data_IF_678769360985
#
_entry.id   IF_678769360985
#
_cell.length_a   1.000
_cell.length_b   1.000
_cell.length_c   1.000
_cell.angle_alpha   90.00
_cell.angle_beta   90.00
_cell.angle_gamma   90.00
#
_symmetry.space_group_name_H-M   'P 1'
#
loop_
_entity.id
_entity.type
_entity.pdbx_description
1 polymer ?
#
# COMPACT_ATOMS: atom_id res chain seq x y z
N UNK A 1 -25.07 22.96 -21.58
CA UNK A 1 -25.12 21.98 -20.22
C UNK A 1 -24.74 20.77 -20.63
N UNK A 2 -24.38 20.21 -21.86
CA UNK A 2 -23.72 18.91 -21.71
C UNK A 2 -22.25 18.77 -21.69
N UNK A 3 -21.96 19.69 -22.05
CA UNK A 3 -19.98 19.55 -22.01
C UNK A 3 -19.42 19.90 -20.75
N UNK A 4 -20.47 20.33 -19.50
CA UNK A 4 -20.01 20.56 -18.08
C UNK A 4 -19.82 19.17 -17.19
N UNK A 5 -20.55 17.55 -17.50
CA UNK A 5 -20.87 16.80 -17.11
C UNK A 5 -19.28 15.47 -17.94
N UNK A 6 -18.77 16.79 -19.26
CA UNK A 6 -17.64 15.59 -20.35
C UNK A 6 -16.13 15.81 -19.05
N UNK A 7 -15.86 16.91 -18.94
CA UNK A 7 -14.70 17.38 -18.36
C UNK A 7 -14.37 16.64 -16.82
N UNK A 8 -15.20 15.89 -16.12
CA UNK A 8 -15.24 15.42 -14.96
C UNK A 8 -14.68 14.19 -15.09
N UNK A 9 -15.54 13.57 -16.33
CA UNK A 9 -14.95 12.20 -16.28
C UNK A 9 -13.69 12.25 -17.61
N UNK A 10 -12.96 12.55 -17.71
CA UNK A 10 -12.08 12.82 -18.61
C UNK A 10 -10.68 13.47 -18.13
N UNK A 11 -10.88 14.09 -16.59
CA UNK A 11 -10.34 13.91 -15.14
C UNK A 11 -9.72 12.96 -14.46
N UNK A 12 -10.71 11.99 -14.54
CA UNK A 12 -10.57 10.89 -13.84
C UNK A 12 -9.94 10.04 -14.71
N UNK A 13 -10.32 9.67 -15.31
CA UNK A 13 -9.87 8.93 -16.47
C UNK A 13 -8.33 9.26 -17.26
N UNK A 14 -7.80 11.11 -16.92
CA UNK A 14 -6.31 11.22 -16.89
C UNK A 14 -5.51 10.72 -15.52
N UNK A 15 -6.19 11.55 -14.52
CA UNK A 15 -5.85 10.46 -13.31
C UNK A 15 -5.29 8.88 -13.19
N UNK A 16 -6.72 8.06 -13.23
CA UNK A 16 -6.89 6.93 -13.47
C UNK A 16 -5.20 6.17 -14.62
N UNK A 17 -5.50 6.84 -15.66
CA UNK A 17 -4.10 6.57 -16.82
C UNK A 17 -2.81 7.01 -16.12
N UNK A 18 -2.66 8.26 -15.51
CA UNK A 18 -1.76 8.74 -15.28
C UNK A 18 -0.61 7.36 -13.95
N UNK A 19 -1.81 7.32 -13.52
CA UNK A 19 -1.53 6.53 -12.05
C UNK A 19 -1.19 4.88 -12.47
N UNK A 20 -1.79 4.79 -13.91
CA UNK A 20 -1.29 3.39 -14.42
C UNK A 20 0.23 3.30 -15.11
N UNK A 21 -0.04 4.74 -15.99
CA UNK A 21 1.76 4.82 -16.24
C UNK A 21 3.33 4.94 -15.63
N UNK A 22 2.74 4.75 -13.71
CA UNK A 22 3.96 5.13 -13.05
C UNK A 22 4.11 3.40 -11.74
N UNK A 23 3.72 2.75 -12.81
CA UNK A 23 4.49 1.42 -11.70
C UNK A 23 5.47 0.85 -12.68
N UNK A 24 6.44 1.49 -11.61
CA UNK A 24 8.03 0.33 -11.50
C UNK A 24 7.94 -0.29 -11.02
N UNK A 25 8.34 -1.95 -11.16
CA UNK A 25 8.37 -2.97 -11.06
C UNK A 25 9.38 -3.12 -10.12
N UNK A 26 9.25 -2.66 -8.57
CA UNK A 26 10.24 -2.89 -7.52
C UNK A 26 9.95 -4.49 -6.81
N UNK A 27 10.34 -5.79 -6.82
CA UNK A 27 9.78 -6.89 -6.11
C UNK A 27 11.31 -6.62 -5.49
N UNK A 28 11.32 -6.19 -4.20
CA UNK A 28 11.59 -6.90 -3.02
C UNK A 28 10.88 -6.99 -1.90
N UNK A 29 10.34 -8.23 -1.97
CA UNK A 29 10.20 -8.75 -0.80
C UNK A 29 11.37 -8.86 0.03
N UNK A 30 11.18 -7.90 1.53
CA UNK A 30 12.02 -8.03 2.14
C UNK A 30 10.59 -8.54 3.41
N UNK A 31 10.80 -9.70 4.01
CA UNK A 31 9.58 -9.78 5.44
C UNK A 31 9.72 -9.57 6.85
N UNK A 32 9.12 -9.29 7.19
CA UNK A 32 9.60 -8.21 8.88
C UNK A 32 8.82 -8.96 10.01
N UNK A 33 8.18 -9.45 9.50
CA UNK A 33 7.10 -10.50 10.32
C UNK A 33 8.32 -12.21 10.29
N UNK A 34 8.17 -13.13 10.46
CA UNK A 34 8.92 -14.31 10.44
C UNK A 34 9.91 -14.35 9.72
N UNK A 35 10.76 -14.27 10.27
CA UNK A 35 12.09 -14.31 9.48
C UNK A 35 12.65 -15.84 9.89
N UNK A 36 12.93 -16.83 8.99
CA UNK A 36 13.95 -17.77 8.37
C UNK A 36 15.25 -17.43 8.98
N UNK A 37 15.51 -17.88 10.33
CA UNK A 37 16.57 -17.82 11.11
C UNK A 37 17.45 -19.19 10.38
N UNK A 38 16.76 -20.25 10.32
CA UNK A 38 18.09 -21.57 9.80
C UNK A 38 16.64 -22.96 8.54
N UNK A 39 17.88 -23.29 8.22
CA UNK A 39 17.40 -24.23 7.43
C UNK A 39 17.93 -25.40 7.47
N UNK A 40 17.45 -26.38 7.39
CA UNK A 40 18.40 -27.87 7.49
C UNK A 40 17.41 -28.30 6.06
N UNK A 41 18.10 -28.72 4.78
CA UNK A 41 19.43 -28.14 4.80
C UNK A 41 19.53 -27.13 4.52
N UNK A 42 21.06 -26.52 5.52
CA UNK A 42 21.38 -25.44 5.17
C UNK A 42 21.38 -24.89 3.89
N UNK A 43 21.17 -23.47 3.64
CA UNK A 43 21.20 -22.84 2.60
C UNK A 43 22.96 -22.53 1.70
N UNK A 44 22.81 -23.23 0.24
CA UNK A 44 23.70 -23.36 -0.64
C UNK A 44 24.58 -24.19 0.06
N UNK A 45 23.94 -25.20 1.01
CA UNK A 45 24.53 -26.14 1.70
C UNK A 45 24.46 -27.58 0.45
N UNK A 46 25.63 -28.46 0.64
CA UNK A 46 25.06 -29.40 -0.10
C UNK A 46 25.11 -31.03 0.86
N UNK A 47 24.42 -31.46 0.86
CA UNK A 47 24.38 -32.85 1.66
C UNK A 47 24.74 -34.23 0.71
N UNK A 48 24.80 -34.73 1.50
CA UNK A 48 25.44 -36.66 0.50
C UNK A 48 24.82 -37.31 0.01
N UNK A 49 23.12 -37.37 0.78
CA UNK A 49 22.30 -38.45 0.49
C UNK A 49 21.18 -37.39 0.60
N UNK A 50 20.01 -37.85 0.25
CA UNK A 50 18.79 -37.02 0.20
C UNK A 50 18.06 -37.32 1.54
N UNK A 51 18.10 -35.77 2.04
CA UNK A 51 17.19 -35.70 3.35
C UNK A 51 15.88 -36.38 3.50
N UNK A 52 15.79 -36.75 4.75
CA UNK A 52 13.99 -37.07 4.90
C UNK A 52 13.46 -36.22 5.50
N UNK A 53 13.75 -34.92 5.28
CA UNK A 53 13.12 -33.93 5.23
C UNK A 53 13.33 -32.38 5.40
N UNK A 54 13.13 -31.60 5.33
CA UNK A 54 13.02 -30.24 5.50
C UNK A 54 12.87 -29.40 6.61
N UNK A 55 13.59 -28.47 7.29
CA UNK A 55 13.72 -28.00 7.99
C UNK A 55 13.51 -26.59 8.11
N UNK A 56 12.20 -25.78 8.25
CA UNK A 56 12.83 -24.52 8.50
C UNK A 56 12.25 -23.37 9.67
N UNK A 57 13.13 -22.96 9.93
CA UNK A 57 12.81 -22.24 11.87
C UNK A 57 13.22 -20.76 11.27
N UNK A 58 12.39 -20.32 12.49
CA UNK A 58 11.89 -18.86 12.88
C UNK A 58 11.94 -18.36 13.93
N UNK A 59 12.14 -17.09 13.96
CA UNK A 59 12.46 -16.32 14.94
C UNK A 59 11.16 -16.31 16.19
N UNK A 60 10.02 -16.07 15.07
CA UNK A 60 8.42 -16.09 16.22
C UNK A 60 7.70 -17.50 15.39
N UNK A 61 6.44 -17.61 16.75
CA UNK A 61 5.92 -18.81 15.32
C UNK A 61 5.05 -18.52 14.56
N UNK A 62 5.10 -19.28 13.05
CA UNK A 62 3.88 -19.23 12.22
C UNK A 62 3.33 -20.39 12.11
N UNK A 63 1.94 -20.47 11.78
CA UNK A 63 0.83 -21.57 11.10
C UNK A 63 1.12 -21.96 10.40
N UNK A 64 1.24 -23.56 10.95
CA UNK A 64 1.67 -24.32 9.92
C UNK A 64 0.52 -24.79 9.27
N UNK A 65 -0.76 -24.72 9.37
CA UNK A 65 -1.78 -25.04 8.76
C UNK A 65 -1.94 -23.97 7.02
N UNK A 66 -1.55 -22.93 7.03
CA UNK A 66 -1.27 -21.92 6.27
C UNK A 66 -0.28 -21.73 5.61
N UNK A 67 1.07 -22.54 5.57
CA UNK A 67 2.34 -22.80 5.69
C UNK A 67 2.59 -23.82 4.87
N UNK A 68 3.48 -23.68 3.66
CA UNK A 68 3.80 -24.59 2.91
C UNK A 68 5.30 -24.71 1.96
N UNK A 69 5.92 -25.36 1.26
CA UNK A 69 7.20 -25.13 0.48
C UNK A 69 6.59 -25.59 -0.59
N UNK A 70 6.99 -24.60 -1.78
CA UNK A 70 7.25 -25.55 -3.09
C UNK A 70 8.88 -25.75 -3.35
N UNK A 71 8.73 -27.26 -4.23
CA UNK A 71 10.19 -27.55 -4.22
C UNK A 71 10.35 -27.12 -6.02
N UNK A 72 11.36 -26.73 -6.44
CA UNK A 72 11.81 -26.47 -7.93
C UNK A 72 13.07 -27.52 -8.05
N UNK A 73 13.33 -28.16 -9.10
CA UNK A 73 14.67 -28.69 -9.59
C UNK A 73 16.06 -28.10 -10.49
N UNK A 74 16.67 -28.45 -10.40
CA UNK A 74 18.13 -27.50 -11.50
C UNK A 74 17.74 -26.84 -12.56
N UNK A 75 16.81 -27.16 -13.07
CA UNK A 75 16.24 -26.56 -14.14
C UNK A 75 15.03 -25.73 -13.99
N UNK A 76 14.61 -25.08 -12.67
CA UNK A 76 13.13 -24.01 -12.78
C UNK A 76 12.06 -24.88 -12.82
N UNK A 77 11.69 -26.01 -12.97
CA UNK A 77 10.53 -26.71 -12.62
C UNK A 77 9.65 -26.87 -11.48
N UNK A 78 9.12 -26.50 -11.57
CA UNK A 78 8.23 -27.56 -10.22
C UNK A 78 7.77 -28.34 -10.04
N UNK A 79 8.02 -29.12 -9.24
CA UNK A 79 8.24 -30.35 -8.52
C UNK A 79 6.95 -30.71 -7.80
N UNK A 80 6.86 -30.12 -6.86
CA UNK A 80 5.56 -30.33 -5.83
C UNK A 80 5.08 -29.13 -5.07
N UNK A 81 4.33 -29.13 -4.68
CA UNK A 81 4.19 -28.17 -3.35
C UNK A 81 3.92 -29.10 -2.26
N UNK A 82 4.45 -29.09 -1.21
CA UNK A 82 4.35 -29.95 0.15
C UNK A 82 4.23 -29.16 1.45
N UNK A 83 3.17 -29.91 2.34
CA UNK A 83 2.42 -29.89 3.68
C UNK A 83 3.29 -29.53 4.92
N UNK A 84 3.29 -28.99 6.04
CA UNK A 84 4.45 -29.50 7.33
C UNK A 84 3.78 -30.71 7.41
N UNK A 85 4.10 -31.37 8.05
CA UNK A 85 3.75 -32.44 8.79
C UNK A 85 3.24 -32.12 10.56
N UNK A 86 4.47 -30.62 10.97
CA UNK A 86 4.21 -29.86 12.26
C UNK A 86 2.67 -29.58 11.94
N UNK A 87 1.86 -29.36 13.61
CA UNK A 87 0.12 -28.91 13.55
C UNK A 87 1.08 -27.54 14.67
N UNK A 88 -0.03 -26.97 14.42
CA UNK A 88 -0.74 -26.15 14.93
C UNK A 88 0.38 -24.38 14.52
N UNK A 89 0.40 -23.69 16.10
CA UNK A 89 1.88 -22.13 15.81
C UNK A 89 2.94 -22.90 16.44
N UNK A 90 3.96 -22.76 15.65
CA UNK A 90 5.25 -23.52 15.81
C UNK A 90 6.40 -22.74 15.32
N UNK A 91 7.90 -22.39 15.77
CA UNK A 91 8.97 -21.82 15.69
C UNK A 91 9.50 -22.53 14.50
N UNK A 92 9.15 -23.72 14.27
CA UNK A 92 9.99 -25.03 13.39
C UNK A 92 8.71 -25.84 12.70
N UNK A 93 9.46 -25.68 11.46
CA UNK A 93 7.98 -26.33 10.21
C UNK A 93 9.16 -27.48 9.48
N UNK A 94 8.64 -28.61 10.12
CA UNK A 94 9.18 -29.97 9.37
C UNK A 94 8.32 -30.27 7.83
N UNK A 95 8.74 -30.51 7.10
CA UNK A 95 8.29 -30.73 5.52
C UNK A 95 8.96 -31.95 5.05
N UNK A 96 8.14 -32.81 4.17
CA UNK A 96 8.35 -34.40 3.84
C UNK A 96 9.98 -34.18 2.75
N UNK A 97 10.49 -34.83 2.59
CA UNK A 97 11.58 -35.14 2.01
C UNK A 97 11.28 -35.80 0.66
N UNK A 98 10.01 -36.52 0.42
CA UNK A 98 10.20 -37.59 -0.39
C UNK A 98 10.60 -36.86 -2.21
N UNK A 99 10.05 -35.52 -2.15
CA UNK A 99 9.57 -35.58 -3.76
C UNK A 99 11.40 -34.79 -4.09
N UNK A 100 12.31 -34.31 -2.90
CA UNK A 100 13.54 -33.75 -3.26
C UNK A 100 14.36 -34.83 -4.08
N UNK A 101 14.87 -34.02 -5.26
CA UNK A 101 15.51 -34.66 -6.79
C UNK A 101 16.83 -34.09 -6.20
N UNK A 102 18.20 -35.53 -6.59
CA UNK A 102 19.53 -35.70 -6.77
C UNK A 102 19.96 -34.17 -7.70
N UNK A 103 20.51 -33.55 -7.11
CA UNK A 103 21.05 -32.16 -7.61
C UNK A 103 20.85 -30.63 -6.93
N UNK A 104 20.58 -29.92 -7.66
CA UNK A 104 20.55 -28.48 -6.77
C UNK A 104 18.57 -28.61 -7.50
N UNK A 105 18.48 -28.27 -5.37
CA UNK A 105 16.91 -27.95 -5.47
C UNK A 105 16.76 -26.70 -5.06
N UNK A 106 15.51 -26.17 -5.58
CA UNK A 106 15.16 -24.38 -4.86
C UNK A 106 13.59 -24.93 -4.47
N UNK A 107 14.00 -24.49 -2.61
CA UNK A 107 13.01 -24.54 -1.84
C UNK A 107 12.37 -22.70 -1.51
N UNK A 108 10.91 -22.41 -2.28
CA UNK A 108 10.29 -21.23 -1.89
C UNK A 108 9.69 -21.97 -0.81
N UNK A 109 9.56 -20.74 0.16
CA UNK A 109 8.68 -21.24 1.45
C UNK A 109 7.74 -20.33 1.49
N UNK A 110 6.42 -20.51 1.89
CA UNK A 110 5.45 -19.49 2.46
C UNK A 110 5.12 -19.91 4.05
N UNK A 111 4.18 -19.39 4.83
CA UNK A 111 4.33 -18.98 6.40
C UNK A 111 3.51 -17.87 6.52
N UNK A 112 2.68 -18.03 7.05
CA UNK A 112 1.87 -17.20 8.42
C UNK A 112 2.33 -17.02 9.74
N UNK A 113 2.76 -15.49 9.89
CA UNK A 113 3.43 -15.41 11.30
C UNK A 113 2.50 -14.93 12.21
N UNK A 114 2.49 -15.05 13.44
CA UNK A 114 1.60 -14.95 14.73
C UNK A 114 0.26 -13.43 14.30
N UNK A 115 0.89 -12.30 14.03
CA UNK A 115 0.37 -11.43 13.57
C UNK A 115 -0.67 -11.13 12.35
N UNK A 116 -0.54 -12.38 11.69
CA UNK A 116 -1.80 -12.68 10.24
C UNK A 116 -1.29 -12.75 9.43
N UNK A 117 0.47 -11.91 9.02
CA UNK A 117 1.13 -11.52 7.53
C UNK A 117 1.46 -12.58 7.13
N UNK A 118 1.78 -13.37 5.63
CA UNK A 118 2.22 -13.99 4.86
C UNK A 118 3.62 -13.77 4.45
N UNK A 119 4.38 -14.40 5.12
CA UNK A 119 6.06 -14.27 4.91
C UNK A 119 6.66 -15.57 3.46
N UNK A 120 7.38 -14.93 2.87
CA UNK A 120 7.93 -15.88 1.73
C UNK A 120 9.08 -15.50 1.63
N UNK A 121 10.11 -16.50 1.26
CA UNK A 121 11.36 -16.09 0.58
C UNK A 121 11.82 -17.65 -0.25
N UNK A 122 12.75 -17.94 -0.62
CA UNK A 122 13.46 -18.89 -1.50
C UNK A 122 15.01 -18.87 -1.18
N UNK A 123 15.19 -20.41 -0.72
CA UNK A 123 17.02 -20.72 -0.76
C UNK A 123 17.01 -22.08 -1.75
N UNK A 124 18.47 -22.48 -1.54
CA UNK A 124 18.33 -23.78 -2.73
C UNK A 124 19.41 -24.50 -1.85
N UNK A 125 19.37 -25.80 -1.92
CA UNK A 125 20.39 -26.70 -1.10
C UNK A 125 21.12 -27.42 -2.69
N UNK A 126 21.69 -28.53 -2.66
CA UNK A 126 22.02 -29.57 -2.94
C UNK A 126 22.14 -31.11 -3.05
N UNK A 127 21.56 -31.99 -3.14
CA UNK A 127 21.88 -33.32 -3.04
C UNK A 127 22.72 -34.05 -3.83
N UNK A 128 23.92 -34.36 -3.51
CA UNK A 128 25.11 -34.87 -4.09
C UNK A 128 26.28 -34.35 -4.42
N UNK A 129 25.67 -33.10 -5.52
CA UNK A 129 26.52 -32.01 -6.29
C UNK A 129 26.14 -31.02 -6.28
N UNK A 130 26.22 -30.06 -6.63
CA UNK A 130 25.61 -28.97 -7.27
C UNK A 130 25.36 -28.91 -8.37
N UNK A 131 24.20 -29.01 -8.76
CA UNK A 131 24.05 -29.31 -10.53
C UNK A 131 23.63 -27.80 -11.54
N UNK A 132 23.19 -26.69 -10.46
CA UNK A 132 22.97 -25.50 -11.28
C UNK A 132 22.64 -24.33 -9.75
N UNK A 133 22.79 -23.21 -9.75
CA UNK A 133 22.90 -22.31 -9.18
C UNK A 133 22.03 -21.21 -9.95
N UNK A 134 21.52 -20.27 -8.82
CA UNK A 134 20.63 -19.12 -8.94
C UNK A 134 19.49 -19.39 -9.62
N UNK A 135 18.84 -20.52 -9.97
CA UNK A 135 18.25 -20.92 -11.00
C UNK A 135 16.85 -19.94 -10.87
N UNK A 136 16.63 -19.52 -11.96
CA UNK A 136 15.19 -19.03 -12.21
C UNK A 136 14.23 -19.52 -12.06
N UNK A 137 13.15 -19.47 -10.98
CA UNK A 137 12.05 -19.39 -10.55
C UNK A 137 10.91 -18.87 -10.50
N UNK A 138 11.47 -17.40 -10.83
CA UNK A 138 10.25 -16.66 -10.44
C UNK A 138 9.83 -16.42 -12.14
N UNK A 139 8.14 -16.55 -12.10
CA UNK A 139 7.33 -15.99 -13.19
C UNK A 139 7.45 -14.47 -13.88
N UNK A 140 7.46 -14.04 -14.80
CA UNK A 140 7.39 -12.83 -15.24
C UNK A 140 6.78 -12.02 -14.13
N UNK A 141 7.12 -10.81 -13.32
CA UNK A 141 6.58 -10.11 -12.31
C UNK A 141 4.78 -9.96 -12.92
N UNK A 142 4.35 -9.81 -14.24
CA UNK A 142 3.24 -9.03 -14.28
C UNK A 142 2.39 -10.66 -14.55
N UNK A 143 2.85 -11.62 -14.28
CA UNK A 143 2.03 -13.09 -14.05
C UNK A 143 1.61 -12.89 -12.69
N UNK A 144 2.69 -12.56 -11.59
CA UNK A 144 2.01 -12.43 -10.12
C UNK A 144 1.04 -11.80 -9.30
N UNK A 145 0.34 -12.47 -8.67
CA UNK A 145 -0.70 -12.15 -8.47
C UNK A 145 -0.61 -10.87 -7.05
N UNK A 146 0.89 -10.35 -6.75
CA UNK A 146 1.13 -9.69 -5.30
C UNK A 146 1.90 -8.67 -6.26
N UNK A 147 1.86 -8.90 -7.36
CA UNK A 147 1.80 -7.19 -8.78
C UNK A 147 0.98 -6.50 -8.75
N UNK A 148 0.13 -6.85 -9.49
CA UNK A 148 -1.42 -6.59 -9.29
C UNK A 148 -1.92 -5.91 -7.94
N UNK A 149 -2.19 -6.92 -7.06
CA UNK A 149 -2.79 -6.56 -5.83
C UNK A 149 -1.95 -4.97 -5.52
N UNK A 150 -0.57 -4.95 -5.65
CA UNK A 150 -0.15 -3.45 -5.33
C UNK A 150 -0.32 -2.68 -6.34
N UNK A 151 -0.99 -2.63 -7.39
CA UNK A 151 -1.83 -1.84 -8.18
C UNK A 151 -2.80 -1.34 -8.01
N UNK A 152 -3.83 -2.63 -8.05
CA UNK A 152 -5.39 -2.18 -7.27
C UNK A 152 -4.86 -1.56 -6.19
N UNK A 153 -4.39 -1.97 -4.86
CA UNK A 153 -4.46 -1.46 -4.01
C UNK A 153 -3.88 0.30 -3.74
N UNK A 154 -2.54 0.59 -4.99
CA UNK A 154 -2.39 1.88 -5.22
C UNK A 154 -3.39 2.76 -5.68
N UNK A 155 -4.35 2.62 -7.10
CA UNK A 155 -5.03 3.00 -7.71
C UNK A 155 -6.57 3.71 -6.29
N UNK A 156 -6.94 2.23 -5.59
CA UNK A 156 -7.62 2.07 -4.82
C UNK A 156 -7.53 3.43 -3.59
N UNK A 157 -6.85 3.13 -2.75
CA UNK A 157 -6.33 4.15 -2.11
C UNK A 157 -5.73 5.11 -2.44
N UNK A 158 -4.76 5.42 -3.20
CA UNK A 158 -4.52 6.73 -3.62
C UNK A 158 -5.73 7.73 -4.43
N UNK A 159 -6.69 6.87 -5.11
CA UNK A 159 -8.14 7.71 -5.54
C UNK A 159 -8.58 7.99 -4.58
N UNK A 160 -9.37 7.01 -3.14
CA UNK A 160 -10.00 7.26 -2.13
C UNK A 160 -9.39 8.62 -1.70
N UNK A 161 -7.81 8.22 -1.38
CA UNK A 161 -7.70 10.03 -0.62
C UNK A 161 -7.92 10.82 -1.51
N UNK A 162 -7.59 11.02 -3.04
CA UNK A 162 -7.97 12.17 -3.75
C UNK A 162 -8.88 12.67 -3.72
N UNK A 163 -10.36 11.44 -3.61
CA UNK A 163 -11.44 12.01 -3.75
C UNK A 163 -12.35 12.31 -2.38
N UNK A 164 -11.61 12.00 -1.02
CA UNK A 164 -12.13 12.26 0.29
C UNK A 164 -11.40 13.56 0.07
N UNK A 165 -10.13 14.10 -0.20
CA UNK A 165 -9.24 14.66 -0.18
C UNK A 165 -10.18 16.02 -0.61
N UNK A 166 -10.28 15.90 -2.05
CA UNK A 166 -11.23 16.84 -3.08
C UNK A 166 -12.41 17.02 -2.02
N UNK A 167 -13.57 16.63 -1.63
CA UNK A 167 -14.12 16.46 -0.39
C UNK A 167 -14.26 17.62 0.58
N UNK A 168 -13.29 16.97 1.30
CA UNK A 168 -13.02 18.05 2.48
C UNK A 168 -12.40 19.56 2.21
N UNK A 169 -11.78 19.90 1.08
CA UNK A 169 -11.18 21.08 0.42
C UNK A 169 -12.19 21.79 0.01
N UNK A 170 -13.34 21.09 -0.55
CA UNK A 170 -14.91 21.55 -1.20
C UNK A 170 -15.07 22.38 -0.07
N UNK A 171 -15.29 21.48 0.96
CA UNK A 171 -16.20 21.52 2.61
C UNK A 171 -15.41 23.57 3.21
N UNK A 172 -14.00 23.42 3.15
CA UNK A 172 -13.64 24.17 3.85
C UNK A 172 -13.77 25.59 2.10
N UNK A 173 -13.52 25.73 0.86
CA UNK A 173 -14.43 26.16 -0.25
C UNK A 173 -15.33 26.80 0.20
N UNK A 174 -16.47 26.11 0.21
CA UNK A 174 -18.16 26.45 0.82
C UNK A 174 -17.99 27.49 2.11
N UNK A 175 -17.04 27.07 2.93
CA UNK A 175 -17.56 27.89 3.82
C UNK A 175 -16.70 29.62 3.95
N UNK A 176 -16.23 29.64 2.64
CA UNK A 176 -15.43 30.85 2.25
C UNK A 176 -16.43 31.76 1.10
N UNK A 177 -17.54 31.19 0.76
CA UNK A 177 -17.86 31.19 -0.47
C UNK A 177 -17.40 30.81 -1.72
N UNK A 178 -16.09 30.17 -1.27
CA UNK A 178 -15.72 30.20 -3.28
C UNK A 178 -16.36 28.61 -3.84
N UNK A 179 -15.79 28.33 -5.15
CA UNK A 179 -16.24 27.39 -5.98
C UNK A 179 -16.35 26.00 -5.49
N UNK A 180 -17.00 25.26 -5.69
CA UNK A 180 -17.11 23.85 -5.52
C UNK A 180 -17.19 22.99 -6.52
N UNK A 181 -16.44 21.85 -6.22
CA UNK A 181 -16.01 20.85 -7.51
C UNK A 181 -16.25 19.44 -6.62
N UNK A 182 -17.67 19.77 -6.65
CA UNK A 182 -18.34 18.27 -6.10
C UNK A 182 -18.28 17.12 -6.53
N UNK A 183 -17.85 15.91 -6.73
CA UNK A 183 -17.87 14.36 -7.28
C UNK A 183 -18.66 13.45 -6.03
N UNK A 184 -18.11 13.69 -4.97
CA UNK A 184 -18.95 12.97 -3.92
C UNK A 184 -20.31 13.59 -3.28
N UNK A 185 -21.18 13.81 -2.98
CA UNK A 185 -22.07 12.33 -3.47
C UNK A 185 -22.56 12.30 -4.61
N UNK A 186 -22.62 13.47 -5.53
CA UNK A 186 -23.27 13.65 -6.55
C UNK A 186 -23.16 12.60 -7.45
N UNK A 187 -21.96 11.97 -7.50
CA UNK A 187 -21.66 11.31 -8.84
C UNK A 187 -21.67 9.69 -8.22
N UNK A 188 -22.85 9.08 -8.01
CA UNK A 188 -22.99 7.57 -8.03
C UNK A 188 -22.02 6.38 -8.90
N UNK A 189 -21.91 6.95 -10.13
CA UNK A 189 -20.81 6.05 -10.98
C UNK A 189 -19.60 5.67 -10.51
N UNK A 190 -18.63 7.52 -9.87
CA UNK A 190 -17.60 7.28 -9.43
C UNK A 190 -17.40 6.08 -8.02
N UNK A 191 -18.31 6.25 -7.15
CA UNK A 191 -19.12 5.07 -6.16
C UNK A 191 -18.76 3.70 -6.34
N UNK A 192 -19.43 3.81 -7.67
CA UNK A 192 -19.12 2.10 -8.40
C UNK A 192 -18.41 1.63 -8.97
N UNK A 193 -17.24 2.78 -9.54
CA UNK A 193 -15.86 2.39 -10.13
C UNK A 193 -15.01 2.52 -8.78
N UNK A 194 -15.09 2.91 -7.70
CA UNK A 194 -14.46 2.47 -6.91
C UNK A 194 -14.08 1.43 -5.97
N UNK A 195 -16.19 1.22 -5.42
CA UNK A 195 -16.67 -0.49 -4.82
C UNK A 195 -15.69 -1.42 -6.04
N UNK A 196 -16.06 -1.49 -7.25
CA UNK A 196 -15.54 -2.51 -8.44
C UNK A 196 -13.67 -2.99 -8.23
N UNK A 197 -13.56 -1.75 -8.19
CA UNK A 197 -11.75 -1.52 -8.09
C UNK A 197 -11.23 -1.75 -6.79
N UNK A 198 -11.82 -1.66 -5.96
CA UNK A 198 -11.74 -2.08 -4.79
C UNK A 198 -11.90 -3.79 -4.53
N UNK A 199 -13.28 -4.23 -5.13
CA UNK A 199 -13.71 -5.62 -5.01
C UNK A 199 -12.76 -6.32 -5.96
N UNK A 200 -12.09 -5.86 -6.91
CA UNK A 200 -10.93 -6.04 -7.85
C UNK A 200 -9.53 -6.59 -6.79
N UNK A 201 -9.38 -5.12 -6.65
CA UNK A 201 -8.37 -5.27 -5.00
C UNK A 201 -8.08 -6.32 -4.01
N UNK A 202 -9.22 -6.82 -3.69
CA UNK A 202 -9.57 -7.93 -2.48
C UNK A 202 -9.26 -9.23 -3.36
N UNK A 203 -9.86 -9.31 -4.32
CA UNK A 203 -9.69 -10.51 -5.42
C UNK A 203 -8.49 -10.87 -5.47
N UNK A 204 -7.65 -9.97 -6.10
CA UNK A 204 -6.26 -10.17 -6.85
C UNK A 204 -5.86 -10.42 -5.30
N UNK A 205 -5.66 -9.93 -4.20
CA UNK A 205 -5.23 -10.05 -3.05
C UNK A 205 -5.23 -11.29 -2.30
N UNK A 206 -6.88 -11.58 -2.35
CA UNK A 206 -7.06 -13.12 -2.17
C UNK A 206 -6.38 -14.48 -3.23
N UNK A 207 -5.96 -13.67 -3.95
CA UNK A 207 -5.13 -14.95 -4.67
C UNK A 207 -3.61 -14.73 -4.52
N UNK A 208 -2.97 -14.03 -3.95
CA UNK A 208 -1.83 -14.17 -3.02
C UNK A 208 -1.86 -15.56 -2.23
N UNK A 209 -3.11 -15.50 -1.67
CA UNK A 209 -3.30 -16.22 -0.03
C UNK A 209 -3.44 -17.75 -0.77
N UNK A 210 -2.64 -18.68 0.33
CA UNK A 210 -2.70 -20.16 0.21
C UNK A 210 -4.41 -20.82 -0.21
N UNK A 211 -4.57 -21.79 -0.67
CA UNK A 211 -6.10 -22.76 -0.90
C UNK A 211 -6.78 -22.66 0.45
N UNK A 212 -6.09 -23.14 1.87
CA UNK A 212 -6.54 -23.04 2.82
C UNK A 212 -6.50 -21.97 3.71
N UNK A 213 -5.89 -21.27 3.27
CA UNK A 213 -6.83 -19.57 3.74
C UNK A 213 -8.31 -18.91 2.82
N UNK A 214 -7.96 -19.27 1.83
CA UNK A 214 -9.04 -18.96 0.85
C UNK A 214 -10.09 -19.55 1.30
N UNK A 215 -9.90 -21.26 1.34
CA UNK A 215 -11.86 -21.64 1.84
C UNK A 215 -11.95 -21.33 3.56
N UNK A 216 -10.67 -20.94 4.15
CA UNK A 216 -11.61 -21.12 5.48
C UNK A 216 -12.01 -19.36 5.09
N UNK A 217 -11.59 -17.96 5.05
CA UNK A 217 -12.21 -17.11 4.18
C UNK A 217 -13.42 -17.05 3.77
N UNK A 218 -13.46 -17.95 2.71
CA UNK A 218 -14.64 -17.99 1.79
C UNK A 218 -16.13 -19.24 2.67
N UNK A 219 -15.60 -19.79 3.68
CA UNK A 219 -16.34 -20.15 4.76
C UNK A 219 -16.96 -19.74 6.01
N UNK A 220 -16.52 -18.36 5.68
CA UNK A 220 -16.64 -16.98 6.78
C UNK A 220 -16.21 -17.00 8.51
N UNK A 221 -15.29 -18.42 8.07
CA UNK A 221 -14.36 -18.43 9.57
C UNK A 221 -14.10 -17.04 10.06
N UNK A 222 -14.61 -16.91 11.25
CA UNK A 222 -14.13 -15.15 11.69
C UNK A 222 -12.85 -15.24 12.47
N UNK A 223 -12.24 -15.88 13.10
CA UNK A 223 -11.07 -16.00 13.54
C UNK A 223 -9.86 -15.98 12.58
N UNK A 224 -10.27 -16.31 11.39
CA UNK A 224 -9.15 -16.32 10.15
C UNK A 224 -9.37 -14.73 9.88
N UNK A 225 -10.55 -14.32 9.30
CA UNK A 225 -11.01 -12.99 8.85
C UNK A 225 -10.32 -11.99 9.50
N UNK A 226 -9.99 -12.29 11.28
CA UNK A 226 -9.70 -11.08 11.63
C UNK A 226 -8.10 -10.57 11.27
N UNK A 227 -7.09 -11.79 11.60
CA UNK A 227 -6.22 -11.90 10.56
C UNK A 227 -6.11 -11.49 9.29
N UNK A 228 -6.82 -10.66 8.52
CA UNK A 228 -6.28 -10.11 7.58
C UNK A 228 -7.08 -8.52 7.14
N UNK A 229 -6.88 -7.93 7.77
CA UNK A 229 -6.98 -6.19 7.79
C UNK A 229 -7.49 -5.86 6.64
N UNK A 230 -6.63 -6.43 5.29
CA UNK A 230 -7.07 -5.23 3.97
C UNK A 230 -7.85 -6.12 3.87
N UNK A 231 -8.84 -7.39 4.28
CA UNK A 231 -10.54 -7.78 3.37
C UNK A 231 -11.30 -6.51 4.19
N UNK A 232 -10.99 -6.64 6.28
CA UNK A 232 -12.04 -5.82 6.64
C UNK A 232 -11.79 -4.48 6.19
N UNK A 233 -10.84 -3.83 5.66
CA UNK A 233 -11.10 -2.31 5.68
C UNK A 233 -11.43 -2.19 4.19
N UNK A 234 -11.14 -2.93 3.18
CA UNK A 234 -11.92 -3.43 1.91
C UNK A 234 -13.41 -2.93 1.68
N UNK A 235 -14.22 -4.19 2.12
CA UNK A 235 -15.36 -4.76 2.97
C UNK A 235 -15.97 -2.66 2.97
N UNK A 236 -15.31 -2.74 4.39
CA UNK A 236 -15.71 -1.30 5.20
C UNK A 236 -15.56 -0.12 4.02
N UNK A 237 -14.35 0.01 3.04
CA UNK A 237 -14.56 0.79 2.44
C UNK A 237 -15.34 1.25 1.42
N UNK A 238 -15.74 -0.31 1.02
CA UNK A 238 -16.76 -0.68 -0.20
C UNK A 238 -18.10 -0.27 0.42
N UNK A 239 -18.56 -0.51 1.48
CA UNK A 239 -19.52 -0.16 2.51
C UNK A 239 -19.91 1.47 2.45
N UNK A 240 -19.11 1.94 2.97
CA UNK A 240 -18.45 3.43 3.20
C UNK A 240 -18.57 4.42 1.73
N UNK A 241 -18.65 3.64 0.89
CA UNK A 241 -18.46 4.27 -0.51
C UNK A 241 -19.98 4.46 -0.90
N UNK A 242 -20.46 3.42 -0.74
CA UNK A 242 -21.67 3.50 -0.47
C UNK A 242 -23.14 4.29 0.18
N UNK A 243 -22.63 4.27 1.13
CA UNK A 243 -23.27 4.99 2.80
C UNK A 243 -22.81 6.63 1.99
N UNK A 244 -21.87 7.01 1.74
CA UNK A 244 -21.25 8.17 1.07
C UNK A 244 -22.74 8.43 -0.47
N UNK A 245 -23.16 7.55 -1.01
CA UNK A 245 -24.34 8.24 -2.04
C UNK A 245 -25.73 8.07 -1.26
N UNK A 246 -25.82 7.93 0.07
CA UNK A 246 -27.19 8.43 0.28
C UNK A 246 -27.48 9.97 0.78
N UNK A 247 -28.82 10.05 -0.29
CA UNK A 247 -29.30 11.37 -0.40
C UNK A 247 -29.75 11.62 0.66
N UNK A 248 -29.90 13.27 0.65
CA UNK A 248 -30.67 13.88 1.98
C UNK A 248 -30.31 13.92 3.32
N UNK A 249 -28.87 13.38 3.37
CA UNK A 249 -28.89 13.14 5.04
C UNK A 249 -28.09 14.63 5.73
N UNK A 250 -28.02 14.38 6.72
CA UNK A 250 -27.30 15.99 7.47
C UNK A 250 -25.72 16.17 6.74
N UNK A 251 -25.35 16.97 6.65
CA UNK A 251 -24.37 17.50 6.55
C UNK A 251 -22.77 16.95 7.50
N UNK A 252 -22.89 16.56 8.64
CA UNK A 252 -21.92 15.95 9.22
C UNK A 252 -21.65 14.18 8.60
N UNK A 253 -22.82 13.29 8.70
CA UNK A 253 -23.15 12.65 7.85
C UNK A 253 -21.55 12.02 6.96
N UNK A 254 -21.95 13.54 6.28
CA UNK A 254 -20.80 12.75 5.05
C UNK A 254 -19.50 13.25 5.20
N UNK A 255 -19.74 14.27 6.10
CA UNK A 255 -17.68 13.93 6.88
C UNK A 255 -17.45 13.39 7.78
N UNK A 256 -18.32 12.25 8.55
CA UNK A 256 -18.23 11.38 9.32
C UNK A 256 -18.05 9.88 8.55
N UNK A 257 -18.67 10.13 7.40
CA UNK A 257 -18.36 8.90 6.41
C UNK A 257 -16.85 9.16 6.05
N UNK A 258 -16.61 10.11 5.31
CA UNK A 258 -15.15 10.54 4.72
C UNK A 258 -14.24 10.32 5.77
N UNK A 259 -14.43 10.68 6.85
CA UNK A 259 -13.34 10.44 8.09
C UNK A 259 -13.22 9.06 8.32
N UNK A 260 -13.91 8.11 8.20
CA UNK A 260 -14.40 6.41 8.44
C UNK A 260 -13.33 5.82 7.66
N UNK A 261 -13.84 6.31 6.08
CA UNK A 261 -12.88 5.62 5.03
C UNK A 261 -11.08 6.31 5.13
N UNK A 262 -11.02 7.13 5.89
CA UNK A 262 -9.45 7.38 6.07
C UNK A 262 -8.62 6.93 7.01
N UNK A 263 -9.56 6.32 8.18
CA UNK A 263 -9.31 5.36 9.23
C UNK A 263 -9.52 3.84 8.96
N UNK A 264 -10.28 3.55 7.81
CA UNK A 264 -10.27 2.52 7.26
C UNK A 264 -9.26 2.13 6.41
N UNK A 265 -7.97 3.23 5.83
CA UNK A 265 -7.16 2.77 5.07
C UNK A 265 -6.13 2.59 6.27
N UNK A 266 -6.44 3.46 7.54
CA UNK A 266 -5.23 3.47 8.54
C UNK A 266 -5.38 2.04 9.34
N UNK A 267 -6.12 0.90 9.00
CA UNK A 267 -6.53 0.05 9.82
C UNK A 267 -5.98 -1.38 8.59
N UNK A 268 -5.41 -0.91 7.57
CA UNK A 268 -5.60 -1.68 6.18
C UNK A 268 -3.98 -2.59 6.38
N UNK A 269 -3.74 -2.19 7.16
CA UNK A 269 -2.10 -2.74 7.59
C UNK A 269 -1.26 -2.55 8.72
N UNK A 270 -0.19 -2.93 9.25
CA UNK A 270 0.90 -3.45 10.10
C UNK A 270 0.55 -2.60 11.47
N UNK A 271 -0.85 -1.64 11.40
CA UNK A 271 -0.68 -0.71 12.35
C UNK A 271 -1.35 -1.55 13.47
N UNK A 272 -2.22 -3.37 13.29
CA UNK A 272 -2.21 -4.01 13.97
C UNK A 272 -0.97 -4.64 14.52
N UNK A 273 -0.08 -4.88 14.55
CA UNK A 273 1.34 -5.69 15.03
C UNK A 273 2.04 -4.91 15.57
N UNK A 274 1.50 -3.48 15.93
CA UNK A 274 2.49 -2.47 16.57
C UNK A 274 2.54 -2.62 18.19
N UNK A 275 3.33 -2.36 19.01
CA UNK A 275 3.25 -2.62 20.78
C UNK A 275 1.49 -2.10 21.30
N UNK A 276 1.44 -1.02 20.64
CA UNK A 276 0.09 -0.35 20.71
C UNK A 276 -0.29 -0.01 19.72
N UNK A 277 -1.46 -0.75 18.87
CA UNK A 277 -2.40 -0.75 18.01
C UNK A 277 -2.68 0.61 17.71
N UNK A 278 -3.69 1.33 19.07
CA UNK A 278 -4.37 2.12 18.98
C UNK A 278 -3.62 3.69 18.86
N UNK A 279 -2.20 3.36 19.55
CA UNK A 279 -1.71 4.75 19.10
C UNK A 279 -1.14 4.91 17.57
N UNK A 280 -0.77 3.86 17.34
CA UNK A 280 0.00 3.53 16.06
C UNK A 280 -1.24 4.13 14.31
N UNK A 281 -2.33 3.43 14.81
CA UNK A 281 -3.98 3.60 14.09
C UNK A 281 -4.00 5.47 13.92
N UNK A 282 -4.27 5.83 15.23
CA UNK A 282 -4.17 7.18 15.74
C UNK A 282 -3.25 7.90 14.54
N UNK A 283 -1.87 7.54 14.54
CA UNK A 283 -0.85 8.40 14.01
C UNK A 283 -0.95 8.43 12.62
N UNK A 284 -1.46 7.23 12.02
CA UNK A 284 -1.27 6.52 10.53
C UNK A 284 -2.73 7.08 9.74
N UNK A 285 -3.92 7.51 11.03
CA UNK A 285 -5.22 7.95 10.41
C UNK A 285 -4.73 10.05 10.49
N UNK A 286 -4.07 10.08 11.13
CA UNK A 286 -3.68 11.74 11.38
C UNK A 286 -2.50 12.11 9.85
N UNK A 287 -1.69 11.15 9.33
CA UNK A 287 -1.01 11.50 8.36
C UNK A 287 -1.64 11.04 7.19
N UNK A 288 -2.48 9.71 6.88
CA UNK A 288 -3.21 10.09 5.77
C UNK A 288 -4.38 11.19 5.73
N UNK A 289 -4.81 11.74 7.06
CA UNK A 289 -5.85 13.13 6.66
C UNK A 289 -4.63 13.96 6.00
N UNK A 290 -3.31 14.05 6.57
CA UNK A 290 -2.40 15.31 6.15
C UNK A 290 -2.63 15.07 4.51
N UNK A 291 -1.76 14.13 3.81
CA UNK A 291 -1.83 13.83 2.62
C UNK A 291 -3.35 14.10 1.96
N UNK A 292 -4.48 13.71 2.38
CA UNK A 292 -5.88 13.68 1.82
C UNK A 292 -5.55 14.90 1.70
N UNK A 293 -5.98 16.19 2.66
CA UNK A 293 -5.80 17.66 2.77
C UNK A 293 -4.66 18.24 1.76
N UNK A 294 -3.58 17.29 1.66
CA UNK A 294 -2.43 18.02 0.47
C UNK A 294 -2.58 17.53 -0.71
N UNK A 295 -2.92 16.81 -1.20
CA UNK A 295 -3.45 16.38 -2.36
C UNK A 295 -4.54 16.71 -3.12
N UNK A 296 -5.80 16.73 -1.61
CA UNK A 296 -7.20 17.59 -2.23
C UNK A 296 -7.02 19.06 -2.16
N UNK A 297 -6.06 19.83 -2.31
CA UNK A 297 -5.69 21.28 -2.43
C UNK A 297 -5.17 21.36 -3.45
N UNK A 298 -4.47 20.57 -4.07
CA UNK A 298 -3.58 20.33 -5.08
C UNK A 298 -4.52 19.92 -6.25
N UNK A 299 -5.38 19.03 -6.29
CA UNK A 299 -6.58 19.05 -7.51
C UNK A 299 -7.46 19.89 -7.60
N UNK A 300 -7.60 20.50 -6.39
CA UNK A 300 -8.77 21.88 -6.64
C UNK A 300 -7.94 22.86 -7.23
N UNK A 301 -6.52 23.24 -6.85
CA UNK A 301 -5.94 24.15 -7.55
C UNK A 301 -6.20 23.85 -8.51
N UNK A 302 -5.62 22.86 -9.62
CA UNK A 302 -5.72 22.33 -11.01
C UNK A 302 -7.07 22.03 -11.22
N UNK A 303 -8.27 22.31 -10.75
CA UNK A 303 -9.69 22.26 -11.51
C UNK A 303 -9.57 23.97 -11.43
N UNK A 304 -9.21 24.51 -10.34
CA UNK A 304 -9.13 26.08 -10.60
C UNK A 304 -9.05 26.83 -11.42
N UNK A 305 -7.68 26.55 -11.87
CA UNK A 305 -6.67 26.97 -13.00
C UNK A 305 -7.54 26.94 -13.86
N UNK A 306 -7.85 25.60 -14.56
CA UNK A 306 -8.40 25.30 -15.81
C UNK A 306 -10.08 25.91 -15.69
N UNK A 307 -10.51 26.19 -15.08
CA UNK A 307 -11.94 26.25 -14.91
C UNK A 307 -12.27 28.15 -14.65
N UNK A 308 -11.30 28.88 -14.42
CA UNK A 308 -11.59 29.91 -14.07
C UNK A 308 -9.77 30.96 -14.39
N UNK A 309 -10.13 32.41 -14.91
CA UNK A 309 -9.44 33.33 -15.16
C UNK A 309 -9.79 34.43 -14.25
N UNK A 310 -10.42 34.21 -12.96
CA UNK A 310 -11.05 35.96 -12.19
C UNK A 310 -10.38 36.27 -11.17
N UNK A 311 -11.03 36.81 -10.58
CA UNK A 311 -10.64 38.35 -9.37
C UNK A 311 -10.93 37.79 -7.95
N UNK A 312 -11.12 36.26 -8.17
CA UNK A 312 -11.13 35.41 -7.02
C UNK A 312 -9.77 34.68 -5.97
N UNK A 313 -8.81 35.26 -7.21
CA UNK A 313 -7.57 33.95 -7.03
C UNK A 313 -6.70 34.72 -5.55
N UNK A 314 -6.48 35.80 -4.59
CA UNK A 314 -6.13 35.44 -3.64
C UNK A 314 -6.89 35.30 -2.65
N UNK A 315 -8.28 35.11 -2.61
CA UNK A 315 -9.15 34.08 -1.60
C UNK A 315 -8.80 32.68 -1.98
N UNK A 316 -8.99 32.25 -2.83
CA UNK A 316 -8.60 30.78 -3.37
C UNK A 316 -6.89 30.84 -2.62
N UNK A 317 -6.27 31.39 -3.01
CA UNK A 317 -4.75 31.17 -2.88
C UNK A 317 -4.78 31.10 -0.99
N UNK A 318 -5.31 32.39 -0.60
CA UNK A 318 -5.24 32.27 0.73
C UNK A 318 -5.62 31.07 1.38
N UNK A 319 -6.75 30.42 1.06
CA UNK A 319 -7.63 29.08 1.54
C UNK A 319 -6.30 28.03 1.25
N UNK A 320 -5.85 27.80 -0.06
CA UNK A 320 -4.64 26.78 0.09
C UNK A 320 -4.11 26.67 0.88
N UNK A 321 -3.07 28.01 0.69
CA UNK A 321 -1.61 28.17 1.63
C UNK A 321 -2.34 27.50 2.80
N UNK A 322 -3.23 28.08 3.73
CA UNK A 322 -3.11 27.50 4.72
C UNK A 322 -3.36 26.44 5.29
N UNK A 323 -4.10 25.74 4.53
CA UNK A 323 -4.94 24.03 3.98
C UNK A 323 -3.22 23.22 3.92
N UNK A 324 -2.29 23.62 3.08
CA UNK A 324 -1.35 22.99 2.69
C UNK A 324 0.03 23.04 4.04
N UNK A 325 -0.12 24.34 4.59
CA UNK A 325 0.85 24.04 5.91
C UNK A 325 0.13 23.62 6.61
N UNK A 326 -1.41 23.37 7.17
CA UNK A 326 -1.51 22.58 8.20
C UNK A 326 -1.43 21.18 7.92
N UNK A 327 -1.86 20.60 6.70
CA UNK A 327 -1.25 19.30 5.78
C UNK A 327 -0.25 18.88 5.88
N UNK A 328 0.84 19.69 5.76
CA UNK A 328 2.36 20.04 5.92
C UNK A 328 2.84 19.32 7.13
N UNK A 329 2.28 20.38 8.19
CA UNK A 329 2.59 20.04 9.55
C UNK A 329 2.24 18.44 10.27
N UNK A 330 0.90 18.35 10.05
CA UNK A 330 0.39 17.22 10.19
C UNK A 330 1.23 15.62 9.56
N UNK A 331 1.65 15.85 8.03
CA UNK A 331 2.16 15.22 7.48
C UNK A 331 3.70 15.02 8.22
N UNK A 332 4.69 16.16 8.43
CA UNK A 332 5.65 16.21 9.07
C UNK A 332 5.49 15.43 10.41
N UNK A 333 5.01 15.74 11.65
CA UNK A 333 4.81 15.60 13.01
C UNK A 333 4.40 14.12 13.26
N UNK A 334 3.25 13.67 11.93
CA UNK A 334 2.92 12.37 12.22
C UNK A 334 4.22 11.12 11.40
N UNK A 335 4.83 11.92 10.47
CA UNK A 335 5.40 10.91 9.95
C UNK A 335 6.52 10.87 10.28
N UNK A 336 7.14 11.84 11.75
CA UNK A 336 8.24 11.11 12.41
C UNK A 336 7.69 10.50 13.79
N UNK A 337 6.24 10.87 14.07
CA UNK A 337 5.74 9.71 14.85
C UNK A 337 5.95 8.23 14.80
N UNK A 338 5.21 8.07 13.12
CA UNK A 338 5.40 6.68 12.56
C UNK A 338 6.54 6.31 12.36
N UNK A 339 7.83 6.80 12.51
CA UNK A 339 9.10 6.29 12.01
C UNK A 339 9.41 5.87 13.52
N UNK A 340 9.44 6.88 14.55
CA UNK A 340 9.53 6.28 15.67
C UNK A 340 8.79 5.28 16.41
N UNK A 341 7.57 5.34 15.63
CA UNK A 341 6.53 3.79 16.33
C UNK A 341 7.11 2.32 15.00
N UNK A 342 7.46 2.96 14.44
CA UNK A 342 7.50 1.57 13.46
C UNK A 342 9.17 0.96 14.00
N UNK A 343 10.42 2.17 13.73
CA UNK A 343 11.78 1.44 13.22
C UNK A 343 12.28 2.15 14.56
N UNK A 344 13.56 1.44 14.86
CA UNK A 344 14.49 1.95 16.04
C UNK A 344 15.59 3.02 14.97
N UNK A 345 15.81 4.26 15.17
CA UNK A 345 16.59 5.10 14.54
C UNK A 345 18.11 4.46 14.68
N UNK A 346 18.71 3.84 15.28
CA UNK A 346 19.82 3.44 14.97
C UNK A 346 20.57 2.47 13.94
N UNK A 347 19.24 1.89 13.77
CA UNK A 347 19.23 0.40 12.55
C UNK A 347 18.59 0.86 11.23
N UNK A 348 18.41 2.09 11.14
CA UNK A 348 18.05 2.53 9.64
C UNK A 348 19.07 2.98 9.28
N UNK A 349 20.66 2.89 9.97
CA UNK A 349 21.60 3.36 9.50
C UNK A 349 22.76 2.35 9.21
N UNK A 350 22.62 1.61 10.15
CA UNK A 350 23.24 0.50 9.93
C UNK A 350 23.21 -0.69 9.12
N UNK A 351 22.01 -0.63 8.04
CA UNK A 351 21.68 -1.45 7.19
C UNK A 351 20.56 -1.06 6.23
N UNK A 352 21.21 -0.35 5.04
CA UNK A 352 20.41 0.15 3.81
C UNK A 352 19.62 -0.74 3.10
N UNK A 353 18.08 -1.19 3.54
CA UNK A 353 16.99 -1.58 3.18
C UNK A 353 16.02 -1.09 2.07
N UNK A 354 15.13 -1.53 1.64
CA UNK A 354 14.90 -1.48 0.88
C UNK A 354 13.69 0.06 1.10
N UNK A 355 13.14 -0.67 2.67
CA UNK A 355 12.29 0.74 3.45
C UNK A 355 13.14 1.84 4.07
N UNK A 356 14.05 1.99 4.14
CA UNK A 356 15.03 3.27 3.90
C UNK A 356 15.36 3.88 3.04
N UNK A 357 15.61 3.06 2.54
CA UNK A 357 15.40 3.86 0.46
C UNK A 357 13.95 4.79 0.30
N UNK A 358 13.15 3.75 0.29
CA UNK A 358 11.86 4.72 0.15
C UNK A 358 11.22 5.74 1.30
N UNK A 359 12.07 5.81 2.68
CA UNK A 359 11.93 6.53 4.09
C UNK A 359 13.02 7.46 3.09
N UNK A 360 14.00 7.85 2.91
CA UNK A 360 15.08 8.69 2.22
C UNK A 360 14.51 9.63 1.01
N UNK A 361 13.80 8.77 -0.05
CA UNK A 361 13.32 9.34 -1.19
C UNK A 361 11.91 10.05 -0.59
N UNK A 362 11.19 10.04 0.40
CA UNK A 362 9.80 10.35 1.05
C UNK A 362 10.72 11.80 1.55
N UNK A 363 11.27 11.87 2.39
CA UNK A 363 11.88 13.27 2.83
C UNK A 363 12.43 13.96 1.96
N UNK A 364 13.16 13.30 1.38
CA UNK A 364 13.93 14.15 -0.40
C UNK A 364 12.39 15.07 -0.84
N UNK A 365 11.83 13.94 -1.31
CA UNK A 365 10.38 14.28 -2.40
C UNK A 365 10.02 15.21 -1.49
N UNK A 366 9.60 14.80 -0.15
CA UNK A 366 8.44 16.28 0.37
C UNK A 366 9.05 17.74 0.96
N UNK A 367 10.51 17.60 0.71
CA UNK A 367 11.19 19.27 0.89
C UNK A 367 11.28 19.58 -0.63
N UNK A 368 11.53 18.94 -1.80
CA UNK A 368 11.44 19.43 -2.95
C UNK A 368 10.17 19.58 -3.39
N UNK A 369 9.61 19.16 -3.13
CA UNK A 369 7.82 19.69 -2.87
C UNK A 369 7.47 20.66 -2.08
N UNK A 370 8.38 21.22 -0.62
CA UNK A 370 7.76 22.25 0.08
C UNK A 370 8.26 23.44 -0.77
N UNK A 371 9.65 23.01 -1.02
CA UNK A 371 10.33 24.42 -1.87
C UNK A 371 9.77 24.43 -3.43
N UNK A 372 9.01 23.29 -4.12
CA UNK A 372 8.36 24.32 -5.37
C UNK A 372 7.09 24.78 -5.04
N UNK A 373 6.68 24.56 -3.80
CA UNK A 373 4.96 25.00 -3.15
C UNK A 373 5.57 26.36 -2.35
N UNK A 374 6.61 26.93 -1.93
CA UNK A 374 7.22 28.17 -1.37
C UNK A 374 7.18 29.19 -2.61
N UNK A 375 7.99 28.23 -3.92
CA UNK A 375 8.64 29.46 -5.22
C UNK A 375 7.32 29.57 -5.83
N UNK A 376 6.50 28.71 -5.68
CA UNK A 376 5.21 29.38 -6.63
C UNK A 376 4.26 29.94 -5.97
N UNK A 377 4.16 30.09 -4.48
CA UNK A 377 3.61 30.56 -3.57
C UNK A 377 4.41 32.06 -3.78
N UNK A 378 5.19 32.10 -3.65
CA UNK A 378 6.34 33.12 -3.43
C UNK A 378 6.73 33.85 -5.27
N UNK A 379 7.06 33.50 -6.09
CA UNK A 379 6.57 34.54 -7.20
C UNK A 379 5.92 34.49 -8.03
N UNK A 380 4.61 33.91 -7.81
CA UNK A 380 3.05 34.23 -7.69
C UNK A 380 2.53 35.65 -7.19
N UNK A 381 3.37 35.43 -5.86
CA UNK A 381 3.32 37.02 -4.83
C UNK A 381 3.65 38.15 -5.95
N UNK A 382 4.47 37.77 -6.82
CA UNK A 382 5.46 38.82 -7.01
C UNK A 382 5.51 39.51 -8.60
N UNK A 383 4.76 39.37 -9.59
CA UNK A 383 4.56 40.04 -10.56
C UNK A 383 3.55 39.74 -11.85
N UNK A 384 2.66 38.56 -11.58
CA UNK A 384 2.20 38.11 -12.76
C UNK A 384 0.86 37.31 -12.73
N UNK A 385 0.23 37.13 -11.39
CA UNK A 385 -1.28 36.15 -11.20
C UNK A 385 -1.38 35.16 -12.01
N UNK A 386 -0.35 34.40 -12.54
CA UNK A 386 -0.40 32.98 -13.44
C UNK A 386 0.10 32.11 -12.45
N UNK A 387 -0.44 31.01 -12.48
CA UNK A 387 0.08 29.60 -11.55
C UNK A 387 0.78 28.97 -12.57
N UNK A 388 1.88 28.52 -12.32
CA UNK A 388 3.05 27.85 -13.25
C UNK A 388 2.58 26.41 -13.83
N UNK A 389 2.01 26.14 -14.80
CA UNK A 389 0.94 25.37 -15.07
C UNK A 389 2.44 23.69 -15.09
N UNK A 390 3.95 24.09 -15.92
CA UNK A 390 4.62 23.00 -15.66
C UNK A 390 4.84 22.77 -13.95
N UNK A 391 5.03 23.24 -13.42
CA UNK A 391 5.55 23.08 -12.23
C UNK A 391 4.40 22.58 -11.12
N UNK A 392 3.27 22.61 -11.33
CA UNK A 392 1.83 21.86 -10.69
C UNK A 392 1.98 21.03 -11.41
N UNK A 393 2.37 20.28 -12.66
CA UNK A 393 2.46 19.44 -13.10
C UNK A 393 3.79 18.19 -12.70
N UNK A 394 4.79 19.13 -12.34
CA UNK A 394 5.64 18.15 -11.45
C UNK A 394 5.31 17.72 -10.30
N UNK A 395 4.86 19.17 -9.69
CA UNK A 395 4.47 18.99 -7.98
C UNK A 395 3.27 17.17 -7.81
N UNK A 396 2.46 17.21 -8.89
CA UNK A 396 1.42 15.93 -9.19
C UNK A 396 2.49 15.14 -8.90
N UNK A 397 3.71 15.09 -9.40
CA UNK A 397 4.08 13.59 -10.28
C UNK A 397 4.66 13.01 -8.94
N UNK A 398 5.76 14.41 -8.24
CA UNK A 398 6.50 14.05 -7.00
C UNK A 398 5.21 13.46 -6.07
N UNK A 399 4.26 14.16 -5.53
CA UNK A 399 3.06 13.71 -4.70
C UNK A 399 2.70 12.43 -5.05
N UNK A 400 2.08 11.94 -6.62
CA UNK A 400 2.09 10.84 -7.08
C UNK A 400 2.86 9.58 -6.50
N UNK A 401 4.42 9.77 -6.85
CA UNK A 401 5.66 8.88 -6.35
C UNK A 401 5.54 8.77 -5.36
N UNK A 402 5.43 9.50 -4.03
CA UNK A 402 5.41 9.63 -2.75
C UNK A 402 4.41 9.12 -1.86
N UNK A 403 3.14 8.74 -2.53
CA UNK A 403 1.90 8.14 -2.30
C UNK A 403 2.69 6.74 -2.56
N UNK A 404 3.22 6.29 -3.63
CA UNK A 404 3.77 5.29 -4.21
C UNK A 404 4.42 4.71 -3.17
N UNK A 405 5.65 5.33 -3.06
CA UNK A 405 6.38 5.49 -1.72
C UNK A 405 5.77 4.60 -0.57
N UNK A 406 4.78 5.53 -0.02
CA UNK A 406 4.35 5.06 1.12
C UNK A 406 3.71 3.74 0.88
N UNK A 407 2.94 3.40 0.06
CA UNK A 407 2.36 2.35 -0.30
C UNK A 407 2.90 0.86 0.15
N UNK A 408 4.07 1.28 -1.14
CA UNK A 408 5.36 0.15 -1.25
C UNK A 408 5.87 -0.10 0.19
N UNK A 409 6.22 0.78 1.08
CA UNK A 409 6.96 0.58 2.63
C UNK A 409 5.63 0.33 3.23
N UNK A 410 4.42 0.42 2.94
CA UNK A 410 3.35 -0.62 3.67
C UNK A 410 3.20 -2.09 3.45
N UNK A 411 4.57 -2.40 2.00
CA UNK A 411 4.43 -3.80 2.03
C UNK A 411 5.19 -4.42 1.97
N UNK A 412 6.56 -4.08 2.67
CA UNK A 412 8.05 -4.23 2.67
C UNK A 412 8.43 -3.75 3.86
N UNK A 413 10.06 -4.87 4.50
CA UNK A 413 10.05 -4.54 5.71
C UNK A 413 10.67 -2.93 5.98
N UNK A 414 10.15 -3.00 7.67
CA UNK A 414 10.90 -2.13 8.25
C UNK A 414 12.19 -2.50 8.89
N UNK A 415 12.83 -1.40 8.45
CA UNK A 415 14.43 -2.27 9.50
C UNK A 415 14.03 -2.40 11.56
N UNK A 416 14.36 -3.61 11.61
CA UNK A 416 14.12 -4.31 12.97
C UNK A 416 15.38 -3.22 14.16
#
# INVERSE_FOLDING_TARGET
MLLRNKMSKYIIALVIIFFMTLVPAFEHQASAHATLEKTTPQEKGVVKEKPEEIQLEYNEPVNAKYSNITLYNDKGKKISEVKPTTSGWSKTLEFPGDQIAKGTNTVEWHAISADGHEVSNKFEFSVGKVTAKNVDTSDAFYAQPSFWFGVFRYLTEGATIILVGLFWVNGIAKRRGLRQFNILPKQVGVTWIMAMTLLMSMIVYMMTLTSDVLNDILTLKADVIMQFPYIISSIALIVLFILMTLKDMEKVWYWLVSFAMILAIAMSGHAWSQHIPLWSIIIRTLHLAGMTLWLGALIYLICYAKTERGNQLTNVRQMLLRTNITAVAILIISGVLMAIDETNILTIWSHLQAWTIFMIIKVIGTLIMMILGFYQTTKALGKRNKVNQPTLYIELIIGIALIFAGVMMSQINIPG
#
